data_IF_420707889769
#
_entry.id   IF_420707889769
#
_cell.length_a   1.000
_cell.length_b   1.000
_cell.length_c   1.000
_cell.angle_alpha   90.00
_cell.angle_beta   90.00
_cell.angle_gamma   90.00
#
_symmetry.space_group_name_H-M   'P 1'
#
loop_
_entity.id
_entity.type
_entity.pdbx_description
1 polymer ?
#
# COMPACT_ATOMS: atom_id res chain seq x y z
N UNK A 1 -15.65 8.03 -10.13
CA UNK A 1 -16.07 8.56 -9.03
C UNK A 1 -14.23 8.27 -8.41
N UNK A 2 -14.08 9.09 -7.30
CA UNK A 2 -12.41 8.78 -6.67
C UNK A 2 -12.56 7.09 -5.64
N UNK A 3 -11.48 6.42 -6.05
CA UNK A 3 -11.21 5.13 -5.27
C UNK A 3 -10.75 5.66 -4.13
N UNK A 4 -11.22 4.89 -3.16
CA UNK A 4 -10.04 4.56 -1.89
C UNK A 4 -10.32 3.17 -1.67
N UNK A 5 -8.80 2.69 -1.03
CA UNK A 5 -8.87 1.26 -0.37
C UNK A 5 -9.22 1.44 1.43
N UNK A 6 -10.15 0.94 2.08
CA UNK A 6 -10.83 0.59 2.63
C UNK A 6 -10.08 -0.81 3.38
N UNK A 7 -9.74 -0.54 4.80
CA UNK A 7 -9.16 -2.11 5.57
C UNK A 7 -9.64 -1.88 6.90
N UNK A 8 -10.40 -3.23 7.05
CA UNK A 8 -11.17 -3.14 7.79
C UNK A 8 -10.68 -4.62 8.44
N UNK A 9 -10.79 -4.97 9.95
CA UNK A 9 -10.38 -6.09 10.46
C UNK A 9 -11.42 -7.08 11.44
N UNK A 10 -11.40 -8.44 11.05
CA UNK A 10 -12.34 -9.45 11.60
C UNK A 10 -11.72 -10.49 12.64
N UNK A 11 -12.53 -10.83 13.56
CA UNK A 11 -12.12 -12.04 14.47
C UNK A 11 -11.44 -13.71 13.48
N UNK A 12 -11.91 -13.41 12.39
CA UNK A 12 -11.72 -15.02 11.69
C UNK A 12 -11.99 -14.45 10.17
N UNK A 13 -11.53 -15.52 9.33
CA UNK A 13 -11.52 -15.57 7.70
C UNK A 13 -13.37 -15.57 7.60
N UNK A 14 -14.28 -16.59 7.64
CA UNK A 14 -15.34 -16.50 7.85
C UNK A 14 -15.79 -15.47 8.05
N UNK A 15 -15.85 -14.61 9.13
CA UNK A 15 -16.61 -13.33 9.13
C UNK A 15 -15.95 -12.63 8.22
N UNK A 16 -15.10 -12.17 7.88
CA UNK A 16 -14.79 -11.45 6.97
C UNK A 16 -15.19 -11.76 5.55
N UNK A 17 -15.24 -12.90 4.87
CA UNK A 17 -15.60 -14.01 3.74
C UNK A 17 -17.49 -13.18 3.84
N UNK A 18 -17.96 -13.36 5.13
CA UNK A 18 -19.03 -13.02 5.14
C UNK A 18 -19.80 -11.48 4.72
N UNK A 19 -18.80 -10.41 4.91
CA UNK A 19 -19.03 -9.65 4.68
C UNK A 19 -18.20 -8.78 3.61
N UNK A 20 -17.73 -9.74 2.72
CA UNK A 20 -17.06 -9.19 1.32
C UNK A 20 -18.50 -8.35 0.59
N UNK A 21 -17.87 -7.46 -0.10
CA UNK A 21 -18.53 -7.14 -1.57
C UNK A 21 -17.57 -7.28 -2.43
N UNK A 22 -18.02 -7.07 -3.73
CA UNK A 22 -17.38 -7.16 -5.16
C UNK A 22 -16.09 -7.03 -5.33
N UNK A 23 -15.68 -5.80 -4.87
CA UNK A 23 -14.25 -5.27 -4.90
C UNK A 23 -13.30 -5.69 -3.41
N UNK A 24 -13.60 -7.05 -2.75
CA UNK A 24 -13.26 -6.96 -1.80
C UNK A 24 -12.71 -8.11 -1.68
N UNK A 25 -11.43 -8.31 -0.62
CA UNK A 25 -10.34 -9.75 -0.68
C UNK A 25 -10.41 -9.65 0.84
N UNK A 26 -10.46 -10.86 1.06
CA UNK A 26 -9.96 -11.09 2.39
C UNK A 26 -7.94 -11.88 2.51
N UNK A 27 -7.62 -11.20 3.29
CA UNK A 27 -6.22 -11.66 2.94
C UNK A 27 -5.67 -11.65 4.82
N UNK A 28 -5.06 -12.87 5.25
CA UNK A 28 -4.56 -12.86 6.34
C UNK A 28 -3.03 -12.71 6.78
N UNK A 29 -2.16 -11.91 7.59
CA UNK A 29 -1.36 -11.01 7.64
C UNK A 29 -0.98 -10.46 8.66
N UNK A 30 0.13 -10.32 9.71
CA UNK A 30 0.37 -9.86 11.28
C UNK A 30 -0.50 -10.28 12.52
N UNK A 31 -0.93 -11.62 12.14
CA UNK A 31 -2.12 -11.88 13.31
C UNK A 31 -3.32 -11.55 13.09
N UNK A 32 -3.87 -10.71 11.62
CA UNK A 32 -4.80 -10.43 11.29
C UNK A 32 -6.03 -11.19 10.40
N UNK A 33 -6.91 -11.03 10.34
CA UNK A 33 -7.73 -11.43 9.48
C UNK A 33 -8.34 -10.19 8.97
N UNK A 34 -8.03 -9.59 7.64
CA UNK A 34 -8.04 -8.46 6.72
C UNK A 34 -8.77 -8.36 5.91
N UNK A 35 -9.93 -7.88 5.79
CA UNK A 35 -10.87 -7.22 5.00
C UNK A 35 -10.49 -6.21 3.55
N UNK A 36 -9.96 -5.98 2.61
CA UNK A 36 -9.23 -5.22 1.69
C UNK A 36 -10.73 -4.88 0.69
N UNK A 37 -10.99 -3.95 0.69
CA UNK A 37 -11.98 -2.97 0.29
C UNK A 37 -11.48 -2.33 -1.00
N UNK A 38 -11.73 -2.09 -2.24
CA UNK A 38 -11.60 -0.63 -3.15
C UNK A 38 -12.72 -0.33 -3.74
N UNK A 39 -13.29 1.04 -3.27
CA UNK A 39 -14.66 1.52 -3.78
C UNK A 39 -14.66 3.16 -3.21
N UNK A 40 -16.07 3.84 -3.48
CA UNK A 40 -16.05 4.93 -2.99
C UNK A 40 -15.52 5.30 -1.64
N UNK A 41 -15.12 6.54 -0.95
CA UNK A 41 -15.17 6.95 0.35
C UNK A 41 -16.25 6.61 1.23
N UNK A 42 -17.97 6.53 0.89
CA UNK A 42 -19.37 6.26 1.22
C UNK A 42 -19.13 5.02 1.65
N UNK A 43 -18.47 4.10 1.38
CA UNK A 43 -18.89 2.48 1.39
C UNK A 43 -17.60 2.57 3.11
N UNK A 44 -19.10 1.23 3.75
CA UNK A 44 -18.52 0.67 5.09
C UNK A 44 -19.08 -0.69 4.94
N UNK A 45 -18.02 -1.67 5.32
CA UNK A 45 -18.80 -2.79 5.86
C UNK A 45 -19.64 -3.27 7.03
N UNK A 46 -20.68 -3.69 7.26
CA UNK A 46 -21.69 -4.07 7.85
C UNK A 46 -21.68 -4.56 8.91
N UNK A 47 -20.08 -4.74 9.54
CA UNK A 47 -19.49 -5.72 10.39
C UNK A 47 -17.90 -5.19 10.34
N UNK A 48 -17.18 -5.81 11.47
CA UNK A 48 -15.76 -5.50 11.40
C UNK A 48 -15.30 -4.04 12.25
N UNK A 49 -13.82 -4.05 12.23
CA UNK A 49 -13.42 -3.12 12.84
C UNK A 49 -12.66 -2.63 12.00
N UNK A 50 -12.65 -1.01 11.59
CA UNK A 50 -12.25 -0.07 10.31
C UNK A 50 -11.03 -0.34 11.38
N UNK A 51 -10.13 0.12 10.13
CA UNK A 51 -8.57 0.39 10.53
C UNK A 51 -8.26 1.83 9.58
N UNK A 52 -8.43 1.42 8.50
CA UNK A 52 -7.67 2.79 8.01
C UNK A 52 -8.91 2.87 6.41
N UNK A 53 -8.95 4.14 6.22
CA UNK A 53 -9.42 4.37 4.38
C UNK A 53 -8.40 5.44 4.23
N UNK A 54 -8.14 4.81 2.82
CA UNK A 54 -6.79 4.78 2.26
C UNK A 54 -7.08 5.66 0.88
N UNK A 55 -6.75 7.22 0.87
CA UNK A 55 -7.33 7.94 -0.61
C UNK A 55 -7.63 8.93 -0.83
N UNK A 56 -8.06 10.07 -1.95
CA UNK A 56 -8.39 9.27 -3.32
C UNK A 56 -6.96 8.98 -3.73
N UNK A 57 -7.05 7.16 -4.03
CA UNK A 57 -6.11 6.54 -4.49
C UNK A 57 -5.53 7.62 -6.14
N UNK A 58 -4.61 7.96 -6.54
CA UNK A 58 -4.07 8.60 -7.53
C UNK A 58 -3.76 8.28 -8.68
N UNK A 59 -3.75 8.53 -9.63
CA UNK A 59 -3.29 8.26 -11.09
C UNK A 59 -4.02 7.04 -11.66
N UNK A 60 -5.50 6.55 -11.31
CA UNK A 60 -6.30 6.41 -12.03
C UNK A 60 -6.89 6.71 -13.10
N UNK A 61 -6.83 5.89 -14.52
CA UNK A 61 -7.28 6.61 -15.54
C UNK A 61 -8.88 6.54 -15.60
N UNK A 62 -9.20 7.17 -16.78
CA UNK A 62 -10.61 7.70 -16.99
C UNK A 62 -11.22 5.73 -17.50
N UNK A 63 -11.95 4.98 -16.68
CA UNK A 63 -12.34 3.60 -17.03
C UNK A 63 -11.03 2.71 -17.33
N UNK A 64 -10.89 1.59 -16.74
CA UNK A 64 -10.33 0.38 -17.21
C UNK A 64 -9.94 -0.75 -16.23
N UNK A 65 -9.19 -1.84 -16.47
CA UNK A 65 -9.02 -2.80 -15.45
C UNK A 65 -7.90 -2.93 -14.73
N UNK A 66 -8.36 -3.17 -13.40
CA UNK A 66 -6.79 -3.15 -12.26
C UNK A 66 -6.46 -4.60 -12.26
N UNK A 67 -5.73 -4.62 -11.76
CA UNK A 67 -5.37 -6.15 -10.81
C UNK A 67 -4.57 -5.40 -9.29
N UNK A 68 -5.33 -5.84 -8.48
CA UNK A 68 -4.86 -5.05 -7.02
C UNK A 68 -4.32 -6.37 -6.58
N UNK A 69 -3.00 -5.88 -6.25
CA UNK A 69 -2.01 -6.60 -5.48
C UNK A 69 -1.44 -6.31 -4.13
N UNK A 70 -1.60 -7.49 -3.12
CA UNK A 70 -1.53 -6.74 -1.77
C UNK A 70 -0.19 -7.49 -1.10
N UNK A 71 0.80 -6.40 -0.48
CA UNK A 71 2.00 -6.99 -0.04
C UNK A 71 2.10 -7.32 1.28
N UNK A 72 2.62 -7.75 2.47
CA UNK A 72 3.18 -7.43 3.24
C UNK A 72 4.99 -7.79 3.54
N UNK A 73 4.92 -5.95 4.06
CA UNK A 73 6.64 -6.13 4.15
C UNK A 73 6.88 -6.54 6.16
N UNK A 74 7.54 -6.71 6.31
CA UNK A 74 8.35 -7.23 7.40
C UNK A 74 9.63 -7.04 7.23
N UNK A 75 10.16 -6.03 7.87
CA UNK A 75 11.64 -5.79 7.71
C UNK A 75 12.32 -5.36 8.67
N UNK A 76 13.86 -6.01 8.98
CA UNK A 76 14.57 -5.06 9.68
C UNK A 76 14.85 -3.40 9.40
N UNK A 77 15.15 -2.88 10.36
CA UNK A 77 15.92 -1.64 9.88
C UNK A 77 16.77 -1.30 9.21
N UNK A 78 17.42 -0.28 7.90
CA UNK A 78 18.36 -0.29 7.20
C UNK A 78 18.06 -1.33 5.92
N UNK A 79 17.09 -2.15 5.66
CA UNK A 79 16.29 -2.54 4.68
C UNK A 79 16.11 -1.60 3.79
N UNK A 80 16.41 -1.88 2.09
CA UNK A 80 15.99 -0.95 1.04
C UNK A 80 15.85 -1.78 -0.01
N UNK A 81 14.52 -1.75 -0.66
CA UNK A 81 14.15 -2.14 -2.04
C UNK A 81 14.98 -2.12 -3.24
N UNK A 82 15.23 -2.68 -4.05
CA UNK A 82 15.37 -2.17 -5.62
C UNK A 82 15.01 -1.12 -5.86
N UNK A 83 15.63 -0.59 -6.90
CA UNK A 83 14.71 0.75 -7.48
C UNK A 83 13.62 0.36 -8.69
N UNK A 84 12.24 0.70 -8.30
CA UNK A 84 11.46 0.35 -9.26
C UNK A 84 10.42 1.00 -9.57
N UNK A 85 9.76 0.94 -10.55
CA UNK A 85 8.09 1.46 -10.39
C UNK A 85 6.89 0.62 -10.73
N UNK A 86 5.56 1.24 -10.47
CA UNK A 86 4.27 0.38 -10.56
C UNK A 86 3.52 1.22 -11.91
N UNK A 87 2.77 0.85 -12.57
CA UNK A 87 2.36 1.60 -13.70
C UNK A 87 1.03 1.95 -13.30
N UNK A 88 0.02 1.29 -12.06
CA UNK A 88 -0.78 2.17 -10.87
C UNK A 88 0.03 2.44 -10.20
N UNK A 89 -0.69 3.04 -8.96
CA UNK A 89 -0.73 3.81 -7.63
C UNK A 89 -0.52 2.54 -6.81
N UNK A 90 0.50 3.03 -5.73
CA UNK A 90 0.52 2.22 -5.04
C UNK A 90 0.38 2.91 -3.71
N UNK A 91 -0.63 2.15 -2.67
CA UNK A 91 -0.61 2.65 -0.96
C UNK A 91 -0.35 1.93 0.10
N UNK A 92 0.59 2.43 0.74
CA UNK A 92 0.91 2.08 1.79
C UNK A 92 0.18 2.48 3.16
N UNK A 93 -0.07 0.96 4.06
CA UNK A 93 -0.26 1.57 5.51
C UNK A 93 0.49 0.80 6.67
N UNK A 94 1.39 2.06 7.46
CA UNK A 94 1.99 1.46 7.89
C UNK A 94 1.66 0.85 9.52
N UNK A 95 2.01 -0.63 9.96
CA UNK A 95 1.41 -0.63 11.13
C UNK A 95 2.92 -0.96 12.43
N UNK A 96 4.04 -1.04 12.14
CA UNK A 96 4.99 -0.84 13.34
C UNK A 96 6.70 0.14 12.20
N UNK A 97 7.13 0.47 12.89
CA UNK A 97 8.27 0.99 12.33
C UNK A 97 8.28 2.22 11.55
N UNK A 98 9.28 2.33 11.02
CA UNK A 98 9.20 3.25 9.85
C UNK A 98 9.48 3.19 8.48
N UNK A 99 8.74 3.72 7.25
CA UNK A 99 9.81 3.51 5.97
C UNK A 99 9.79 4.71 5.44
N UNK A 100 10.98 5.09 4.74
CA UNK A 100 11.14 6.20 3.84
C UNK A 100 10.83 5.95 2.51
N UNK A 101 9.98 6.74 1.78
CA UNK A 101 10.04 6.24 0.26
C UNK A 101 10.60 7.88 -0.44
N UNK A 102 11.43 7.12 -1.10
CA UNK A 102 12.30 8.04 -1.90
C UNK A 102 11.80 8.11 -3.75
N UNK A 103 11.39 9.20 -4.23
CA UNK A 103 10.63 9.79 -5.90
C UNK A 103 11.67 10.57 -6.89
N UNK A 104 11.06 10.81 -7.63
CA UNK A 104 11.85 12.29 -7.92
C UNK A 104 11.35 13.16 -7.29
N UNK A 105 10.35 13.29 -6.98
CA UNK A 105 9.61 14.56 -5.88
C UNK A 105 10.24 14.91 -4.69
N UNK A 106 11.09 14.20 -4.32
CA UNK A 106 11.34 13.87 -3.30
C UNK A 106 11.43 13.20 -2.31
N UNK A 107 11.41 13.00 -0.70
CA UNK A 107 11.01 11.62 0.08
C UNK A 107 9.45 12.08 0.64
N UNK A 108 8.74 10.69 1.24
CA UNK A 108 7.88 10.46 2.24
C UNK A 108 8.08 9.45 3.21
N UNK A 109 7.96 10.00 4.35
CA UNK A 109 7.94 9.31 5.45
C UNK A 109 6.48 8.34 6.11
N UNK A 110 6.42 7.04 6.11
CA UNK A 110 5.20 6.54 6.59
C UNK A 110 5.54 6.17 7.86
N UNK A 111 4.79 6.06 8.69
CA UNK A 111 5.07 5.70 10.43
C UNK A 111 3.62 5.05 11.13
N UNK A 112 4.14 4.20 12.09
CA UNK A 112 2.78 3.80 13.14
C UNK A 112 1.81 4.55 13.35
N UNK A 113 0.55 5.13 13.42
CA UNK A 113 -0.56 6.11 13.80
C UNK A 113 -0.25 6.70 12.63
N UNK A 114 0.37 6.96 11.73
CA UNK A 114 0.82 8.55 10.85
C UNK A 114 0.00 8.40 9.72
N UNK A 115 -0.24 9.22 8.35
CA UNK A 115 -0.46 9.32 7.44
C UNK A 115 0.02 8.16 6.97
N UNK A 116 -1.16 7.58 5.87
CA UNK A 116 -0.75 6.31 4.65
C UNK A 116 -0.04 7.12 3.85
N UNK A 117 0.83 6.22 3.06
CA UNK A 117 1.96 6.81 1.81
C UNK A 117 1.16 6.83 0.47
N UNK A 118 0.82 7.33 -0.06
CA UNK A 118 0.22 7.33 -1.56
C UNK A 118 1.16 7.91 -2.80
N UNK A 119 1.42 6.90 -3.50
CA UNK A 119 2.61 7.23 -4.44
C UNK A 119 2.17 6.46 -6.02
N UNK A 120 1.69 7.79 -6.74
CA UNK A 120 1.41 8.07 -7.77
C UNK A 120 2.17 6.47 -9.05
N UNK A 121 1.06 6.16 -9.81
CA UNK A 121 2.03 5.13 -10.73
C UNK A 121 3.10 6.15 -12.47
N UNK A 122 4.02 4.90 -12.53
CA UNK A 122 5.22 5.49 -13.33
C UNK A 122 6.16 6.32 -13.06
N UNK A 123 6.08 6.47 -11.44
CA UNK A 123 7.29 7.20 -10.74
C UNK A 123 7.94 6.20 -10.15
N UNK A 124 9.32 6.23 -10.68
CA UNK A 124 10.41 5.74 -9.66
C UNK A 124 10.92 5.67 -8.27
N UNK A 125 10.84 4.55 -7.53
CA UNK A 125 11.14 4.71 -6.82
C UNK A 125 11.84 3.46 -5.65
N UNK A 126 12.58 4.01 -4.30
CA UNK A 126 13.29 3.56 -3.60
C UNK A 126 12.68 3.66 -2.34
N UNK A 127 12.62 2.21 -1.63
CA UNK A 127 12.11 2.21 -0.29
C UNK A 127 13.27 1.88 0.91
N UNK A 128 13.19 2.60 1.78
CA UNK A 128 13.96 2.09 2.94
C UNK A 128 12.88 1.82 3.90
N UNK A 129 13.43 0.41 5.01
CA UNK A 129 12.94 0.98 6.30
C UNK A 129 13.89 1.40 7.19
N UNK A 130 13.57 2.73 7.87
CA UNK A 130 14.11 3.55 9.07
C UNK A 130 13.65 3.63 10.26
N UNK A 131 14.36 4.16 11.41
CA UNK A 131 14.39 4.27 12.64
C UNK A 131 14.59 2.88 13.34
N UNK A 132 14.56 2.85 14.09
CA UNK A 132 15.33 1.52 15.02
C UNK A 132 14.18 -0.01 15.45
N UNK A 133 12.79 0.62 14.73
CA UNK A 133 11.86 -0.99 14.76
C UNK A 133 11.60 -1.56 13.83
N UNK A 134 10.97 -2.44 13.96
CA UNK A 134 11.19 -3.62 12.92
C UNK A 134 9.77 -3.21 12.09
N UNK A 135 10.36 -2.88 11.05
CA UNK A 135 8.79 -2.06 10.40
C UNK A 135 8.04 -3.83 9.22
N UNK A 136 6.75 -3.24 9.88
CA UNK A 136 5.63 -3.73 9.23
C UNK A 136 4.72 -3.33 8.79
N UNK A 137 4.48 -3.27 7.10
CA UNK A 137 3.23 -2.78 6.35
C UNK A 137 2.74 -3.16 5.33
N UNK A 138 1.37 -3.02 5.37
CA UNK A 138 0.61 -3.85 4.29
C UNK A 138 0.54 -2.84 2.91
N UNK A 139 0.50 -3.45 2.03
CA UNK A 139 0.60 -2.31 0.81
C UNK A 139 -0.55 -3.15 -0.42
N UNK A 140 -0.92 -1.94 -1.01
CA UNK A 140 -1.66 -2.23 -2.03
C UNK A 140 -1.05 -1.48 -3.38
N UNK A 141 -0.83 -2.47 -4.26
CA UNK A 141 -0.49 -2.02 -5.84
C UNK A 141 -1.14 -2.16 -6.50
N UNK A 142 -2.33 -1.46 -7.54
CA UNK A 142 -3.09 -0.99 -8.77
C UNK A 142 -1.97 -1.37 -9.56
N UNK A 143 -1.90 -2.39 -10.51
CA UNK A 143 -1.44 -2.45 -11.74
C UNK A 143 -2.38 -2.69 -12.89
N UNK A 144 -2.43 -2.13 -14.35
CA UNK A 144 -2.56 -3.19 -15.44
C UNK A 144 -2.60 -4.97 -15.17
N UNK A 145 -3.56 -5.55 -15.33
CA UNK A 145 -3.22 -7.28 -15.87
C UNK A 145 -2.53 -7.17 -16.45
N UNK A 146 -1.98 -6.66 -17.93
CA UNK A 146 -1.13 -7.46 -18.96
C UNK A 146 0.00 -6.92 -18.39
N UNK A 147 0.47 -6.17 -16.93
CA UNK A 147 1.85 -6.26 -17.10
C UNK A 147 2.08 -6.95 -15.71
N UNK A 148 3.88 -6.77 -15.09
CA UNK A 148 4.14 -7.08 -13.67
C UNK A 148 3.79 -5.88 -12.93
N UNK A 149 3.42 -6.61 -11.85
CA UNK A 149 3.04 -5.74 -10.75
C UNK A 149 4.23 -4.57 -10.72
N UNK A 150 5.34 -5.06 -9.97
CA UNK A 150 6.57 -4.17 -10.11
C UNK A 150 7.62 -4.25 -11.30
N UNK A 151 8.15 -3.35 -11.94
CA UNK A 151 8.90 -3.02 -13.17
C UNK A 151 10.39 -2.18 -12.33
N UNK A 152 11.48 -2.80 -13.00
CA UNK A 152 12.82 -2.26 -12.92
C UNK A 152 12.77 -0.93 -13.25
N UNK A 153 13.36 0.20 -12.96
CA UNK A 153 13.60 1.75 -13.62
C UNK A 153 14.71 1.88 -13.29
N UNK A 154 15.87 1.16 -13.97
CA UNK A 154 16.84 1.94 -14.07
C UNK A 154 17.17 2.78 -14.61
N UNK A 155 16.90 3.90 -14.89
CA UNK A 155 16.48 4.97 -15.61
C UNK A 155 16.85 6.21 -14.25
N UNK A 156 16.35 5.53 -13.56
CA UNK A 156 16.65 6.92 -12.46
C UNK A 156 17.16 6.38 -10.88
N UNK A 157 18.44 7.09 -10.52
CA UNK A 157 19.46 6.95 -9.35
C UNK A 157 19.03 7.70 -8.11
N UNK A 158 18.37 7.26 -7.00
CA UNK A 158 18.30 7.70 -5.96
C UNK A 158 19.37 8.85 -5.27
N UNK A 159 18.78 9.85 -5.07
CA UNK A 159 20.23 10.86 -4.33
C UNK A 159 20.08 10.53 -2.62
N UNK A 160 19.73 9.49 -2.50
CA UNK A 160 19.99 8.85 -0.67
C UNK A 160 19.18 10.05 0.37
N UNK A 161 18.11 10.74 0.15
CA UNK A 161 17.07 11.12 0.83
C UNK A 161 16.49 10.68 2.05
N UNK A 162 16.43 9.73 2.18
CA UNK A 162 16.59 8.61 3.16
C UNK A 162 17.70 7.88 3.83
N UNK A 163 18.97 8.61 3.79
CA UNK A 163 19.86 8.07 3.89
C UNK A 163 20.08 8.92 5.52
N UNK A 164 19.84 9.15 6.52
CA UNK A 164 19.40 10.32 7.78
C UNK A 164 18.88 9.90 8.14
N UNK A 165 19.20 8.93 9.08
CA UNK A 165 17.97 8.44 10.43
C UNK A 165 19.11 8.76 11.78
#
# INVERSE_FOLDING_TARGET
MPLYWHLDTYPNRAAAEAAKDERSTVAESFDKVWLFTITDANWRPSTGTRVAMIGPLPSLGKGGTYTATYLNADTAPGFETDVHRHDGPEALYTLSGEVCVETPDGKMVGRAGGEPLLIPGNQPMRLKSVGTENRRSIVLVLHDPANNWKAPAADWVPKGLCGSS
#
